data_IF_173353175948
#
_entry.id   IF_173353175948
#
_cell.length_a   1.000
_cell.length_b   1.000
_cell.length_c   1.000
_cell.angle_alpha   90.00
_cell.angle_beta   90.00
_cell.angle_gamma   90.00
#
_symmetry.space_group_name_H-M   'P 1'
#
loop_
_entity.id
_entity.type
_entity.pdbx_description
1 polymer ?
#
# COMPACT_ATOMS: atom_id res chain seq x y z
N UNK A 1 -6.27 -12.84 12.78
CA UNK A 1 -7.09 -11.94 13.43
C UNK A 1 -8.47 -11.16 13.30
N UNK A 2 -9.44 -11.34 13.41
CA UNK A 2 -10.94 -10.47 13.13
C UNK A 2 -11.31 -9.74 13.87
N UNK A 3 -11.38 -8.71 13.37
CA UNK A 3 -11.86 -7.00 14.14
C UNK A 3 -13.20 -7.00 13.69
N UNK A 4 -14.56 -6.87 14.87
CA UNK A 4 -15.21 -6.71 14.33
C UNK A 4 -15.86 -5.39 14.91
N UNK A 5 -15.95 -4.24 13.98
CA UNK A 5 -16.43 -3.03 14.46
C UNK A 5 -18.28 -2.57 14.05
N UNK A 6 -18.77 -2.98 15.50
CA UNK A 6 -19.82 -1.85 15.14
C UNK A 6 -20.20 -0.65 15.18
N UNK A 7 -21.08 -0.15 14.29
CA UNK A 7 -21.61 1.30 14.23
C UNK A 7 -22.58 1.26 14.27
N UNK A 8 -23.36 2.04 15.27
CA UNK A 8 -24.97 2.45 15.30
C UNK A 8 -24.74 3.74 14.77
N UNK A 9 -25.12 4.29 13.70
CA UNK A 9 -25.62 5.28 13.03
C UNK A 9 -27.12 5.62 13.18
N UNK A 10 -26.86 6.87 13.60
CA UNK A 10 -28.21 7.95 14.13
C UNK A 10 -29.32 7.56 13.28
N UNK A 11 -30.64 7.63 13.90
CA UNK A 11 -31.75 7.23 13.04
C UNK A 11 -32.28 8.37 12.17
N UNK A 12 -32.64 8.38 11.28
CA UNK A 12 -33.15 9.60 10.53
C UNK A 12 -34.59 9.18 10.59
N UNK A 13 -35.52 9.70 11.54
CA UNK A 13 -36.96 9.21 11.57
C UNK A 13 -37.14 8.02 12.44
N UNK A 14 -37.93 6.90 12.77
CA UNK A 14 -38.24 6.07 13.20
C UNK A 14 -37.71 4.65 12.90
N UNK A 15 -36.20 4.74 12.08
CA UNK A 15 -35.92 3.74 11.51
C UNK A 15 -34.60 4.02 12.18
N UNK A 16 -33.92 2.21 12.76
CA UNK A 16 -32.22 2.43 12.91
C UNK A 16 -31.68 1.65 12.33
N UNK A 17 -30.61 2.34 11.51
CA UNK A 17 -29.75 1.87 10.67
C UNK A 17 -28.50 1.13 11.82
N UNK A 18 -28.47 -0.60 11.53
CA UNK A 18 -27.48 -0.56 12.06
C UNK A 18 -26.32 -1.18 11.44
N UNK A 19 -24.79 -0.52 11.36
CA UNK A 19 -23.95 -0.96 10.02
C UNK A 19 -22.68 -1.93 10.77
N UNK A 20 -22.47 -3.48 10.94
CA UNK A 20 -21.23 -3.77 10.95
C UNK A 20 -20.03 -3.79 9.82
N UNK A 21 -19.58 -3.45 10.18
CA UNK A 21 -18.24 -3.68 9.82
C UNK A 21 -16.75 -4.81 10.08
N UNK A 22 -16.47 -5.93 9.24
CA UNK A 22 -15.43 -6.64 9.74
C UNK A 22 -14.53 -6.44 9.26
N UNK A 23 -13.21 -6.75 9.81
CA UNK A 23 -11.85 -6.34 9.00
C UNK A 23 -11.21 -7.94 9.97
N UNK A 24 -10.91 -8.45 8.68
CA UNK A 24 -10.11 -9.55 8.50
C UNK A 24 -8.60 -9.62 7.78
N UNK A 25 -7.47 -10.01 8.60
CA UNK A 25 -6.18 -10.15 8.58
C UNK A 25 -6.49 -11.35 7.82
N UNK A 26 -5.56 -11.15 6.74
CA UNK A 26 -4.86 -12.55 5.79
C UNK A 26 -3.62 -12.84 6.16
N UNK A 27 -3.65 -13.92 6.92
CA UNK A 27 -2.31 -14.67 6.99
C UNK A 27 -1.94 -15.52 6.22
N UNK A 28 -0.40 -15.55 6.50
CA UNK A 28 0.35 -16.72 6.07
C UNK A 28 1.02 -16.55 4.59
N UNK A 29 0.79 -15.37 3.66
CA UNK A 29 0.98 -14.74 2.87
C UNK A 29 2.82 -14.92 2.94
N UNK A 30 3.74 -15.50 1.94
CA UNK A 30 5.06 -15.27 2.14
C UNK A 30 5.32 -14.12 2.07
N UNK A 31 7.06 -14.02 1.65
CA UNK A 31 7.79 -12.90 1.70
C UNK A 31 7.21 -12.76 -0.09
N UNK A 32 7.29 -11.68 -0.39
CA UNK A 32 6.54 -11.14 -1.59
C UNK A 32 7.84 -10.84 -2.98
N UNK A 33 7.92 -11.17 -3.54
CA UNK A 33 9.06 -11.12 -4.98
C UNK A 33 8.32 -10.74 -5.93
N UNK A 34 9.46 -9.82 -6.07
CA UNK A 34 9.05 -9.70 -7.90
C UNK A 34 8.57 -10.72 -9.07
N UNK A 35 6.96 -10.34 -9.61
CA UNK A 35 6.93 -11.44 -10.68
C UNK A 35 5.68 -12.35 -9.71
N UNK A 36 5.55 -12.42 -8.27
CA UNK A 36 4.40 -13.54 -7.70
C UNK A 36 3.53 -12.79 -7.96
N UNK A 37 2.52 -13.72 -8.10
CA UNK A 37 1.19 -13.51 -9.01
C UNK A 37 0.32 -13.28 -6.70
N UNK A 38 0.17 -11.94 -6.63
CA UNK A 38 -0.29 -11.72 -5.75
C UNK A 38 -2.10 -12.27 -5.07
N UNK A 39 -2.81 -11.64 -6.73
CA UNK A 39 -4.44 -12.41 -6.28
C UNK A 39 -4.16 -13.60 -6.07
N UNK A 40 -3.30 -14.51 -7.10
CA UNK A 40 -3.57 -16.17 -6.59
C UNK A 40 -3.02 -16.37 -4.98
N UNK A 41 -2.12 -15.61 -4.38
CA UNK A 41 -1.24 -15.82 -2.97
C UNK A 41 -2.43 -15.63 -2.45
N UNK A 42 -3.22 -14.56 -2.65
CA UNK A 42 -4.14 -14.23 -1.44
C UNK A 42 -5.36 -14.73 -1.25
N UNK A 43 -6.18 -15.09 -2.84
CA UNK A 43 -6.68 -15.66 -3.31
C UNK A 43 -7.09 -17.37 -2.67
N UNK A 44 -5.57 -18.33 -2.42
CA UNK A 44 -5.49 -19.34 -1.66
C UNK A 44 -5.77 -19.24 -0.18
N UNK A 45 -6.23 -18.15 0.62
CA UNK A 45 -5.74 -17.76 1.99
C UNK A 45 -7.36 -17.45 2.74
N UNK A 46 -8.00 -16.84 1.97
CA UNK A 46 -9.43 -16.38 2.18
C UNK A 46 -9.95 -16.25 0.90
N UNK A 47 -11.34 -16.18 1.69
CA UNK A 47 -12.59 -16.26 0.07
C UNK A 47 -13.07 -15.01 0.29
N UNK A 48 -13.45 -14.56 -0.82
CA UNK A 48 -14.07 -13.39 -1.03
C UNK A 48 -15.54 -13.23 -1.33
N UNK A 49 -16.50 -12.27 -0.72
CA UNK A 49 -17.49 -12.50 -1.13
C UNK A 49 -18.36 -11.05 -1.60
N UNK A 50 -19.11 -10.47 -2.41
CA UNK A 50 -19.66 -9.57 -2.87
C UNK A 50 -19.50 -8.46 -2.11
N UNK A 51 -18.80 -7.02 -2.37
CA UNK A 51 -18.80 -6.10 -1.72
C UNK A 51 -17.94 -6.06 -0.65
N UNK A 52 -16.83 -7.19 -0.84
CA UNK A 52 -15.69 -7.00 -0.05
C UNK A 52 -14.57 -6.22 -0.39
N UNK A 53 -14.34 -5.36 0.61
CA UNK A 53 -12.72 -4.32 0.49
C UNK A 53 -11.49 -4.97 0.46
N UNK A 54 -10.61 -5.17 -0.31
CA UNK A 54 -9.56 -5.70 -0.23
C UNK A 54 -8.32 -4.66 -0.11
N UNK A 55 -7.77 -4.25 1.32
CA UNK A 55 -6.63 -3.25 1.36
C UNK A 55 -5.38 -3.86 1.20
N UNK A 56 -4.40 -3.88 0.34
CA UNK A 56 -2.95 -3.94 0.50
C UNK A 56 -2.41 -2.81 0.41
N UNK A 57 -0.96 -3.14 1.26
CA UNK A 57 0.11 -2.06 1.37
C UNK A 57 0.46 -1.68 0.22
N UNK A 58 1.08 -0.84 -0.41
CA UNK A 58 1.59 -0.33 -1.43
C UNK A 58 3.12 -0.67 -1.42
N UNK A 59 3.88 -0.83 -0.33
CA UNK A 59 4.79 -1.78 -0.49
C UNK A 59 4.80 -3.50 -0.79
N UNK A 60 3.99 -3.99 -0.74
CA UNK A 60 3.54 -5.14 -0.49
C UNK A 60 3.69 -5.36 -2.67
N UNK A 61 2.52 -4.46 -3.23
CA UNK A 61 2.01 -4.15 -4.29
C UNK A 61 3.47 -3.93 -5.37
N UNK A 62 4.10 -2.77 -4.75
CA UNK A 62 5.32 -2.69 -5.82
C UNK A 62 6.51 -3.53 -5.37
N UNK A 63 6.23 -4.24 -4.45
CA UNK A 63 7.30 -6.00 -4.63
C UNK A 63 7.17 -6.51 -5.96
N UNK A 64 5.89 -7.36 -5.91
CA UNK A 64 4.91 -8.03 -6.76
C UNK A 64 5.28 -7.45 -7.76
N UNK A 65 5.10 -5.80 -8.46
CA UNK A 65 5.24 -5.26 -9.86
C UNK A 65 6.82 -5.08 -9.94
N UNK A 66 7.58 -5.85 -9.11
CA UNK A 66 9.16 -5.31 -9.26
C UNK A 66 10.12 -4.10 -9.23
N UNK A 67 8.80 -3.04 -8.63
CA UNK A 67 8.98 -1.63 -8.34
C UNK A 67 10.15 -1.52 -7.26
N UNK A 68 10.94 -2.19 -7.11
CA UNK A 68 12.14 -2.11 -6.16
C UNK A 68 13.46 -1.40 -7.01
N UNK A 69 14.12 -0.43 -6.26
CA UNK A 69 15.15 -0.40 -7.16
C UNK A 69 16.23 -0.42 -5.88
N UNK A 70 17.77 -0.82 -6.30
CA UNK A 70 18.55 -0.99 -5.64
C UNK A 70 19.67 0.01 -5.73
N UNK A 71 19.99 1.21 -4.61
CA UNK A 71 20.43 2.49 -4.63
C UNK A 71 21.64 2.31 -4.95
N UNK A 72 22.69 1.48 -4.68
CA UNK A 72 24.06 0.86 -5.15
C UNK A 72 24.60 1.54 -7.13
N UNK A 73 22.89 0.99 -7.39
CA UNK A 73 23.41 1.45 -9.17
C UNK A 73 22.42 3.05 -9.56
N UNK A 74 21.85 3.53 -8.39
CA UNK A 74 21.18 4.81 -8.54
C UNK A 74 22.77 6.23 -8.47
N UNK A 75 22.71 6.54 -9.70
CA UNK A 75 23.46 7.89 -9.93
C UNK A 75 22.19 9.58 -9.65
N UNK A 76 22.30 9.95 -8.58
CA UNK A 76 21.65 11.17 -8.23
C UNK A 76 22.21 12.13 -9.42
N UNK A 77 21.29 12.96 -9.55
CA UNK A 77 20.99 14.33 -10.46
C UNK A 77 21.40 15.36 -9.67
N UNK A 78 21.68 16.47 -10.11
CA UNK A 78 21.50 17.48 -8.90
C UNK A 78 20.79 18.24 -8.30
N UNK A 79 19.52 17.81 -9.29
CA UNK A 79 18.23 18.23 -8.58
C UNK A 79 17.49 16.95 -7.28
N UNK A 80 17.71 15.81 -7.42
CA UNK A 80 18.31 15.14 -6.55
C UNK A 80 19.33 15.61 -5.20
N UNK A 81 20.37 15.69 -5.65
CA UNK A 81 21.29 16.28 -4.74
C UNK A 81 20.96 17.67 -3.64
N UNK A 82 20.18 18.44 -4.55
CA UNK A 82 20.02 19.93 -4.00
C UNK A 82 18.22 19.41 -2.88
N UNK A 83 17.54 18.45 -3.48
CA UNK A 83 16.40 18.40 -2.70
C UNK A 83 17.02 17.22 -1.53
N UNK A 84 17.70 16.34 -1.61
CA UNK A 84 18.13 15.70 -0.88
C UNK A 84 19.08 16.12 0.67
N UNK A 85 19.37 17.15 0.29
CA UNK A 85 20.46 18.19 1.07
C UNK A 85 19.14 19.00 2.22
N UNK A 86 18.16 19.46 1.55
CA UNK A 86 17.12 20.63 2.09
C UNK A 86 16.31 19.44 3.03
N UNK A 87 15.87 18.07 2.63
CA UNK A 87 15.33 17.36 3.18
C UNK A 87 15.85 16.66 3.93
N UNK A 88 17.23 16.09 4.83
CA UNK A 88 17.84 15.33 5.23
C UNK A 88 18.31 14.16 4.62
N UNK A 89 18.00 13.65 3.36
CA UNK A 89 17.48 12.52 2.83
C UNK A 89 18.75 12.13 1.73
N UNK A 90 18.65 10.70 1.87
CA UNK A 90 19.98 10.25 0.32
C UNK A 90 19.59 11.18 -0.86
N UNK A 91 20.16 11.45 -1.37
CA UNK A 91 20.08 11.58 -2.94
C UNK A 91 19.83 10.12 -4.09
N UNK A 92 20.04 9.53 -3.92
CA UNK A 92 19.54 8.27 -4.22
C UNK A 92 18.13 7.77 -4.22
N UNK A 93 18.25 8.38 -3.04
CA UNK A 93 16.64 7.81 -2.49
C UNK A 93 15.69 8.51 -3.06
N UNK A 94 15.62 9.94 -3.58
CA UNK A 94 15.38 11.23 -3.99
C UNK A 94 15.00 11.41 -5.48
N UNK A 95 16.18 10.66 -6.39
CA UNK A 95 16.57 10.22 -7.27
C UNK A 95 15.70 9.36 -7.90
N UNK A 96 14.95 8.29 -6.99
CA UNK A 96 14.42 6.96 -7.12
C UNK A 96 12.66 8.03 -6.96
N UNK A 97 12.51 8.63 -6.20
CA UNK A 97 10.94 9.53 -5.91
C UNK A 97 11.00 10.29 -7.34
N UNK A 98 12.27 11.20 -7.85
CA UNK A 98 11.96 11.97 -9.05
C UNK A 98 11.54 11.19 -10.51
N UNK A 99 12.33 9.96 -10.49
CA UNK A 99 12.42 9.10 -11.68
C UNK A 99 10.90 8.17 -11.61
N UNK A 100 10.18 8.20 -10.93
CA UNK A 100 8.96 7.19 -10.07
C UNK A 100 7.61 9.03 -10.13
N UNK A 101 8.02 10.06 -10.37
CA UNK A 101 7.05 11.27 -10.43
C UNK A 101 6.86 11.73 -11.53
N UNK A 102 5.30 12.38 -11.93
CA UNK A 102 5.41 13.52 -12.75
C UNK A 102 5.88 14.58 -12.87
N UNK A 103 5.72 15.69 -11.21
CA UNK A 103 5.71 15.90 -10.87
C UNK A 103 6.51 16.13 -9.17
N UNK A 104 6.90 17.24 -8.71
CA UNK A 104 7.51 16.93 -7.22
C UNK A 104 7.11 18.55 -6.58
N UNK A 105 6.39 18.72 -5.40
CA UNK A 105 5.90 20.17 -5.40
C UNK A 105 6.64 20.21 -3.86
N UNK A 106 7.42 21.26 -4.02
CA UNK A 106 8.25 21.33 -2.54
C UNK A 106 8.07 22.86 -1.77
#
# INVERSE_FOLDING_TARGET
MRYDLSATLIPTGDEFLMMTIQVMGIHGLPIIHAGDDLTALICERTAFEDGDILCIASSVSAKANGQTRNLTEIEPTERAIAIAAAAGEDPRFIQVILDASVDVLL
#
